data_IF_444102444240
#
_entry.id   IF_444102444240
#
_cell.length_a   1.000
_cell.length_b   1.000
_cell.length_c   1.000
_cell.angle_alpha   90.00
_cell.angle_beta   90.00
_cell.angle_gamma   90.00
#
_symmetry.space_group_name_H-M   'P 1'
#
loop_
_entity.id
_entity.type
_entity.pdbx_description
1 polymer ?
#
# COMPACT_ATOMS: atom_id res chain seq x y z
N UNK A 1 18.53 11.39 -2.02
CA UNK A 1 17.25 11.52 -2.44
C UNK A 1 16.71 9.54 -2.50
N UNK A 2 17.30 8.57 -2.49
CA UNK A 2 17.27 7.16 -2.20
C UNK A 2 16.12 6.86 -1.28
N UNK A 3 16.06 7.32 0.08
CA UNK A 3 16.07 7.13 1.23
C UNK A 3 14.30 7.36 1.26
N UNK A 4 13.49 8.31 0.51
CA UNK A 4 12.22 9.12 0.42
C UNK A 4 11.50 7.98 -0.64
N UNK A 5 12.15 7.54 -1.81
CA UNK A 5 11.63 6.13 -2.60
C UNK A 5 11.57 5.41 -1.69
N UNK A 6 12.24 4.57 -1.04
CA UNK A 6 11.75 3.44 0.13
C UNK A 6 10.76 3.98 0.94
N UNK A 7 11.15 4.53 1.60
CA UNK A 7 9.65 5.47 2.47
C UNK A 7 8.47 5.16 2.05
N UNK A 8 8.01 5.47 0.56
CA UNK A 8 6.73 5.12 -0.20
C UNK A 8 6.50 4.00 -0.36
N UNK A 9 7.63 2.88 -0.94
CA UNK A 9 7.79 1.55 -1.80
C UNK A 9 7.59 0.73 -0.39
N UNK A 10 8.02 0.73 0.12
CA UNK A 10 7.75 -0.55 1.53
C UNK A 10 5.84 -0.59 1.74
N UNK A 11 5.80 0.50 2.41
CA UNK A 11 4.57 0.60 2.68
C UNK A 11 3.84 -0.08 1.43
N UNK A 12 3.76 -0.10 -0.17
CA UNK A 12 3.12 -0.49 -1.32
C UNK A 12 3.54 -1.85 -0.85
N UNK A 13 4.45 -2.15 -0.85
CA UNK A 13 5.07 -3.80 -1.21
C UNK A 13 4.37 -4.55 0.28
N UNK A 14 4.21 -4.00 1.14
CA UNK A 14 2.94 -4.58 2.29
C UNK A 14 2.14 -4.76 2.40
N UNK A 15 1.43 -4.15 2.22
CA UNK A 15 0.14 -3.40 1.19
C UNK A 15 -0.37 -4.92 0.66
N UNK A 16 0.31 -5.14 -0.36
CA UNK A 16 -0.18 -5.87 -1.98
C UNK A 16 0.15 -7.09 -1.10
N UNK A 17 1.12 -7.25 -0.63
CA UNK A 17 1.40 -8.79 0.03
C UNK A 17 0.23 -9.28 1.17
N UNK A 18 -0.68 -8.43 1.55
CA UNK A 18 -1.58 -8.43 2.52
C UNK A 18 -2.60 -8.63 1.96
N UNK A 19 -2.59 -7.81 0.52
CA UNK A 19 -3.92 -8.17 -0.33
C UNK A 19 -3.97 -9.81 -0.73
N UNK A 20 -2.33 -9.99 -1.50
CA UNK A 20 -2.09 -11.12 -1.48
C UNK A 20 -2.52 -12.28 -0.85
N UNK A 21 -2.33 -11.94 0.65
CA UNK A 21 -2.39 -13.03 1.97
C UNK A 21 -4.19 -13.39 1.96
N UNK A 22 -4.93 -12.18 2.02
CA UNK A 22 -6.38 -12.08 1.91
C UNK A 22 -7.12 -12.94 0.71
N UNK A 23 -6.61 -12.98 -0.21
CA UNK A 23 -7.35 -13.18 -1.44
C UNK A 23 -6.54 -15.01 -1.31
N UNK A 24 -5.57 -15.40 -0.93
CA UNK A 24 -5.24 -16.46 -0.25
C UNK A 24 -6.21 -17.29 0.29
N UNK A 25 -6.13 -16.62 1.71
CA UNK A 25 -7.50 -17.25 2.39
C UNK A 25 -8.81 -17.36 2.08
N UNK A 26 -8.92 -16.30 1.04
CA UNK A 26 -10.35 -17.05 0.56
C UNK A 26 -10.44 -18.13 -0.45
N UNK A 27 -9.47 -18.43 -1.25
CA UNK A 27 -8.77 -19.48 -1.85
C UNK A 27 -9.39 -20.73 -1.00
N UNK A 28 -8.44 -21.21 0.25
CA UNK A 28 -8.57 -21.98 1.09
C UNK A 28 -10.00 -21.98 2.09
N UNK A 29 -10.99 -21.26 2.09
CA UNK A 29 -12.13 -20.89 2.47
C UNK A 29 -12.22 -21.33 3.74
N UNK A 30 -10.88 -20.87 4.70
CA UNK A 30 -10.68 -21.45 6.27
C UNK A 30 -11.54 -20.03 7.13
N UNK A 31 -11.66 -18.68 6.90
CA UNK A 31 -11.94 -17.73 7.86
C UNK A 31 -12.46 -16.48 7.23
N UNK A 32 -14.04 -16.30 6.90
CA UNK A 32 -14.22 -14.98 5.95
C UNK A 32 -13.60 -13.23 6.46
N UNK A 33 -13.78 -13.99 7.79
CA UNK A 33 -13.42 -12.29 8.73
C UNK A 33 -12.08 -11.97 9.30
N UNK A 34 -10.80 -13.33 8.65
CA UNK A 34 -9.39 -13.03 8.56
C UNK A 34 -9.41 -12.31 7.05
N UNK A 35 -10.16 -12.87 6.01
CA UNK A 35 -9.81 -12.34 4.83
C UNK A 35 -10.74 -10.61 5.09
N UNK A 36 -11.25 -10.47 5.19
CA UNK A 36 -12.18 -8.64 5.18
C UNK A 36 -10.93 -8.20 6.10
N UNK A 37 -10.25 -8.59 7.16
CA UNK A 37 -9.16 -7.37 7.77
C UNK A 37 -7.89 -7.31 6.92
N UNK A 38 -7.84 -8.53 6.53
CA UNK A 38 -6.81 -8.34 5.82
C UNK A 38 -6.68 -7.64 4.64
N UNK A 39 -7.49 -8.44 3.91
CA UNK A 39 -7.76 -6.85 2.25
C UNK A 39 -8.08 -5.45 2.95
N UNK A 40 -8.96 -5.10 3.85
CA UNK A 40 -8.99 -3.91 4.21
C UNK A 40 -8.02 -3.08 5.07
N UNK A 41 -6.92 -4.16 5.73
CA UNK A 41 -5.50 -3.52 5.81
C UNK A 41 -4.83 -3.27 5.30
N UNK A 42 -4.35 -4.18 3.90
CA UNK A 42 -3.48 -4.04 2.84
C UNK A 42 -4.39 -2.62 2.07
N UNK A 43 -5.42 -2.63 1.68
CA UNK A 43 -6.22 -1.68 1.22
C UNK A 43 -5.53 -0.65 1.49
N UNK A 44 -5.95 0.05 3.27
CA UNK A 44 -5.54 1.16 3.83
C UNK A 44 -3.79 1.29 3.66
N UNK A 45 -3.29 0.21 3.83
CA UNK A 45 -1.92 0.60 4.06
C UNK A 45 -1.52 1.04 1.95
N UNK A 46 -1.72 0.91 1.38
CA UNK A 46 -1.84 1.10 -0.21
C UNK A 46 -2.24 2.69 -0.14
N UNK A 47 -3.24 2.82 -0.07
CA UNK A 47 -4.12 3.97 -0.45
C UNK A 47 -3.96 4.97 0.93
N UNK A 48 -3.83 5.12 2.54
CA UNK A 48 -3.74 5.76 3.39
C UNK A 48 -2.39 5.79 4.09
N UNK A 49 -1.76 5.04 3.77
CA UNK A 49 -0.06 5.40 4.38
C UNK A 49 0.58 6.56 2.95
N UNK A 50 0.22 6.12 1.89
CA UNK A 50 1.44 7.62 1.52
C UNK A 50 0.66 8.66 1.37
N UNK A 51 -0.81 8.92 1.80
CA UNK A 51 -1.68 9.54 2.13
C UNK A 51 -0.93 10.61 2.98
N UNK A 52 -1.30 9.95 4.07
CA UNK A 52 -0.47 10.93 5.46
C UNK A 52 1.01 10.33 5.71
N UNK A 53 2.12 10.24 4.30
CA UNK A 53 3.19 10.62 4.31
C UNK A 53 3.02 11.94 3.55
N UNK A 54 2.11 12.45 3.34
CA UNK A 54 2.30 13.63 2.07
C UNK A 54 2.41 13.15 1.01
N UNK A 55 2.67 12.10 0.56
CA UNK A 55 2.73 11.51 -0.97
C UNK A 55 1.63 11.32 -1.68
N UNK A 56 0.86 11.82 -1.83
CA UNK A 56 -0.69 11.36 -2.80
C UNK A 56 0.33 11.02 -4.29
N UNK A 57 0.15 10.11 -5.06
CA UNK A 57 0.51 10.02 -6.51
C UNK A 57 1.07 11.79 -7.32
N UNK A 58 -0.14 12.53 -6.77
CA UNK A 58 0.50 13.60 -7.05
C UNK A 58 1.64 14.37 -6.43
N UNK A 59 2.31 13.67 -5.43
CA UNK A 59 3.25 14.33 -4.68
C UNK A 59 4.43 14.02 -5.62
N UNK A 60 4.86 12.17 -6.02
CA UNK A 60 5.91 11.91 -6.48
C UNK A 60 5.80 12.44 -8.27
N UNK A 61 4.68 12.74 -8.41
CA UNK A 61 4.56 13.96 -9.96
C UNK A 61 4.97 15.04 -9.51
N UNK A 62 4.47 15.74 -8.87
CA UNK A 62 5.54 16.96 -8.54
C UNK A 62 6.68 17.21 -7.91
N UNK A 63 7.40 16.10 -7.44
CA UNK A 63 8.72 16.06 -7.22
C UNK A 63 9.37 15.78 -8.68
N UNK A 64 9.07 14.74 -9.89
CA UNK A 64 9.23 14.90 -10.79
C UNK A 64 9.02 16.00 -11.90
N UNK A 65 8.00 16.97 -11.22
CA UNK A 65 7.53 18.07 -12.27
C UNK A 65 8.80 19.66 -11.51
N UNK A 66 8.90 19.48 -10.49
CA UNK A 66 9.60 20.60 -9.71
C UNK A 66 11.10 20.29 -9.98
N UNK A 67 11.73 20.03 -11.55
CA UNK A 67 12.96 19.95 -11.61
C UNK A 67 13.14 20.46 -13.10
N UNK A 68 12.52 21.30 -13.37
CA UNK A 68 12.77 22.76 -14.17
C UNK A 68 12.76 23.79 -14.01
#
# INVERSE_FOLDING_TARGET
MSIVIFIFLVPMMLGLYFVTLAIWELRVGTDRQRFIRLMFGGLVLIFIAPLMLGGSGLGFLQMLNGSN
#
